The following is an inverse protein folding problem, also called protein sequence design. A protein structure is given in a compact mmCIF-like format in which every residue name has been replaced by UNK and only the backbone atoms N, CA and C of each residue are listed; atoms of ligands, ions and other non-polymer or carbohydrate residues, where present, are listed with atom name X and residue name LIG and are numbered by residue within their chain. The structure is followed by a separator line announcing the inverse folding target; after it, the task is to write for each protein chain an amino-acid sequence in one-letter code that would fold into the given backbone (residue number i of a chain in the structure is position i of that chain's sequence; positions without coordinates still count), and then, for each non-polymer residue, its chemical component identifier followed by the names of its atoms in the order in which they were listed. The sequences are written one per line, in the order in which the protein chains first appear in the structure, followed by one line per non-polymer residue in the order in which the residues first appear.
data_IF_817955132948
#
_entry.id   IF_817955132948
#
_cell.length_a   1.000
_cell.length_b   1.000
_cell.length_c   1.000
_cell.angle_alpha   90.00
_cell.angle_beta   90.00
_cell.angle_gamma   90.00
#
_symmetry.space_group_name_H-M   'P 1'
#
loop_
_entity.id
_entity.type
_entity.pdbx_description
1 polymer ?
#
# COMPACT_ATOMS: atom_id res chain seq x y z
N UNK A 1 3.38 -14.02 -17.52
CA UNK A 1 3.21 -12.62 -16.93
C UNK A 1 4.47 -12.18 -16.23
N UNK A 2 4.47 -10.59 -16.49
CA UNK A 2 5.36 -9.93 -15.69
C UNK A 2 4.17 -9.33 -14.63
N UNK A 3 4.12 -9.15 -13.34
CA UNK A 3 3.55 -8.65 -12.20
C UNK A 3 4.35 -7.01 -11.93
N UNK A 4 3.95 -6.14 -11.59
CA UNK A 4 4.31 -4.82 -11.21
C UNK A 4 3.90 -4.36 -9.86
N UNK A 5 4.73 -4.09 -9.05
CA UNK A 5 4.36 -3.73 -7.43
C UNK A 5 4.77 -2.72 -6.33
N UNK A 6 3.79 -2.01 -6.51
CA UNK A 6 4.13 -0.58 -6.14
C UNK A 6 4.24 -0.98 -4.76
N UNK A 7 4.95 -0.02 -3.95
CA UNK A 7 5.39 0.03 -2.50
C UNK A 7 5.74 0.91 -1.78
N UNK A 8 4.86 1.43 -0.41
CA UNK A 8 5.30 2.61 0.12
C UNK A 8 5.83 1.88 1.30
N UNK A 9 7.01 3.06 1.74
CA UNK A 9 7.63 3.53 3.12
C UNK A 9 6.92 4.47 4.18
N UNK A 10 6.43 3.95 4.91
CA UNK A 10 5.76 4.74 5.89
C UNK A 10 6.08 4.58 7.25
N UNK A 11 5.03 5.23 7.97
CA UNK A 11 5.80 5.07 9.76
C UNK A 11 5.27 3.84 9.95
N UNK A 12 6.14 2.62 10.31
CA UNK A 12 5.56 1.60 11.03
C UNK A 12 4.29 1.51 12.16
N UNK A 13 3.34 0.81 11.56
CA UNK A 13 1.95 0.75 12.52
C UNK A 13 1.63 0.11 14.22
N UNK A 14 3.18 -0.07 14.22
CA UNK A 14 3.27 0.19 16.01
C UNK A 14 3.21 1.56 16.51
N UNK A 15 4.16 2.62 15.82
CA UNK A 15 4.44 3.44 16.33
C UNK A 15 2.90 4.94 16.14
N UNK A 16 3.14 5.19 17.50
CA UNK A 16 2.34 6.49 17.85
C UNK A 16 2.39 7.74 16.91
N UNK A 17 1.74 8.29 15.92
CA UNK A 17 2.56 9.35 15.61
C UNK A 17 1.81 10.43 16.00
N UNK A 18 3.17 11.71 16.18
CA UNK A 18 2.13 12.93 16.58
C UNK A 18 2.90 13.89 16.03
N UNK A 19 1.46 14.58 16.17
CA UNK A 19 1.47 16.25 15.40
C UNK A 19 3.18 17.11 16.02
N UNK A 20 3.57 17.95 14.79
CA UNK A 20 4.39 18.49 14.81
C UNK A 20 4.00 19.47 15.64
N UNK A 21 4.62 20.56 16.24
CA UNK A 21 3.77 21.76 17.26
C UNK A 21 3.68 22.97 16.55
N UNK A 22 4.14 22.89 14.87
CA UNK A 22 3.63 24.44 14.10
C UNK A 22 2.30 23.58 13.31
N UNK A 23 2.64 22.06 13.58
CA UNK A 23 0.76 21.97 12.55
C UNK A 23 0.85 22.07 11.46
N UNK A 24 2.57 21.52 11.07
CA UNK A 24 3.02 21.41 9.43
C UNK A 24 2.63 20.17 8.90
N UNK A 25 2.28 18.93 9.95
CA UNK A 25 1.97 17.63 9.99
C UNK A 25 2.35 16.75 10.62
N UNK A 26 2.90 15.43 10.81
CA UNK A 26 3.30 14.49 11.60
C UNK A 26 5.06 14.98 11.56
N UNK A 27 5.48 14.35 12.70
CA UNK A 27 6.59 14.17 12.99
C UNK A 27 7.55 12.85 12.84
N UNK A 28 8.45 12.76 11.83
CA UNK A 28 8.59 11.36 11.58
C UNK A 28 10.38 11.21 11.63
N UNK A 29 10.80 12.41 12.41
CA UNK A 29 12.21 12.78 12.76
C UNK A 29 12.63 11.36 13.75
N UNK A 30 13.28 10.08 13.56
CA UNK A 30 14.22 9.19 14.44
C UNK A 30 12.53 8.45 14.77
N UNK A 31 11.80 8.20 13.61
CA UNK A 31 11.05 7.27 13.69
C UNK A 31 10.55 6.23 13.35
N UNK A 32 10.71 4.98 13.66
CA UNK A 32 10.30 3.42 12.71
C UNK A 32 10.04 3.59 11.28
N UNK A 33 10.45 3.48 10.27
CA UNK A 33 9.93 3.69 9.44
C UNK A 33 9.41 1.90 8.71
N UNK A 34 8.48 1.78 8.24
CA UNK A 34 8.38 0.18 7.29
C UNK A 34 7.59 0.63 5.85
N UNK A 35 7.89 -0.84 5.36
CA UNK A 35 6.86 -1.35 4.55
C UNK A 35 5.36 -1.32 4.99
N UNK A 36 4.80 -0.23 3.86
CA UNK A 36 3.09 -0.62 4.85
C UNK A 36 2.39 -1.89 4.54
N UNK A 37 1.93 -2.10 5.53
CA UNK A 37 1.65 -3.62 5.87
C UNK A 37 0.63 -4.10 4.40
N UNK A 38 -0.57 -3.31 3.95
CA UNK A 38 -1.36 -3.85 2.55
C UNK A 38 0.09 -4.36 1.43
N UNK A 39 0.84 -3.77 1.20
CA UNK A 39 2.02 -3.61 0.35
C UNK A 39 2.44 -5.17 1.06
N UNK A 40 3.13 -5.16 1.66
CA UNK A 40 3.50 -6.59 2.34
C UNK A 40 2.75 -8.04 1.69
N UNK A 41 1.49 -7.61 1.74
CA UNK A 41 0.31 -8.32 1.26
C UNK A 41 0.73 -8.23 -0.52
N UNK A 42 0.81 -7.51 -0.75
CA UNK A 42 0.77 -7.39 -2.69
C UNK A 42 1.82 -8.00 -2.78
N UNK A 43 3.08 -7.83 -1.90
CA UNK A 43 4.37 -8.61 -2.70
C UNK A 43 4.75 -9.98 -2.63
N UNK A 44 3.57 -10.70 -1.18
CA UNK A 44 3.45 -12.29 -0.84
C UNK A 44 2.41 -12.39 -1.98
N UNK A 45 1.35 -11.84 -2.34
CA UNK A 45 0.54 -12.11 -3.53
C UNK A 45 1.22 -12.48 -4.74
N UNK A 46 2.08 -11.12 -5.41
CA UNK A 46 2.86 -11.46 -6.54
C UNK A 46 3.92 -12.76 -6.36
N UNK A 47 4.43 -13.30 -5.19
CA UNK A 47 5.34 -14.34 -4.78
C UNK A 47 4.95 -15.65 -5.62
N UNK A 48 3.76 -15.57 -4.50
CA UNK A 48 2.40 -16.94 -4.74
C UNK A 48 2.17 -17.06 -6.09
N UNK A 49 1.53 -16.21 -7.36
CA UNK A 49 1.52 -16.41 -8.00
C UNK A 49 2.69 -17.00 -9.31
N UNK A 50 3.81 -16.41 -9.10
CA UNK A 50 5.13 -16.59 -9.68
C UNK A 50 5.05 -18.09 -8.87
N UNK A 51 5.51 -18.74 -7.67
CA UNK A 51 5.84 -20.07 -7.16
C UNK A 51 4.81 -20.91 -8.37
N UNK A 52 3.50 -20.54 -8.36
CA UNK A 52 2.63 -21.36 -9.17
C UNK A 52 2.97 -21.13 -10.48
N UNK A 53 3.80 -20.81 -11.11
CA UNK A 53 3.89 -20.91 -12.25
C UNK A 53 3.35 -19.43 -13.58
N UNK A 54 2.14 -18.56 -12.75
CA UNK A 54 1.74 -18.11 -13.43
C UNK A 54 2.12 -16.62 -13.74
N UNK A 55 3.10 -16.49 -12.99
CA UNK A 55 4.32 -15.39 -13.36
C UNK A 55 5.84 -15.52 -13.46
N UNK A 56 6.47 -14.66 -14.53
CA UNK A 56 8.10 -14.58 -14.97
C UNK A 56 8.44 -13.84 -14.07
N UNK A 57 8.02 -13.00 -13.93
CA UNK A 57 9.10 -11.61 -13.16
C UNK A 57 8.07 -10.64 -12.15
N UNK A 58 8.53 -9.79 -10.76
CA UNK A 58 7.78 -9.31 -9.81
C UNK A 58 9.07 -8.14 -9.81
N UNK A 59 8.63 -7.36 -10.74
CA UNK A 59 8.65 -5.95 -10.51
C UNK A 59 8.66 -4.78 -8.99
N UNK A 60 9.40 -4.68 -8.05
CA UNK A 60 9.17 -3.83 -7.53
C UNK A 60 9.01 -2.13 -7.72
N UNK A 61 8.35 -1.37 -7.40
CA UNK A 61 8.29 -0.02 -7.42
C UNK A 61 7.99 0.69 -5.84
N UNK A 62 8.57 1.78 -5.85
CA UNK A 62 8.35 2.71 -4.82
C UNK A 62 8.75 4.18 -5.29
N UNK A 63 8.08 5.53 -4.84
CA UNK A 63 8.30 6.31 -5.44
C UNK A 63 8.31 7.49 -3.45
N UNK A 64 9.72 8.11 -3.45
CA UNK A 64 9.51 8.67 -2.22
C UNK A 64 11.19 8.77 -2.22
N UNK A 65 11.93 9.39 -0.69
CA UNK A 65 13.30 9.27 -0.48
C UNK A 65 13.91 8.35 -0.76
N UNK A 66 14.89 9.01 -1.21
CA UNK A 66 16.63 7.74 -1.11
C UNK A 66 16.32 6.66 0.09
N UNK A 67 15.63 6.55 0.85
CA UNK A 67 15.52 5.90 2.15
C UNK A 67 14.46 4.80 1.38
N UNK A 68 13.33 5.13 0.94
CA UNK A 68 12.42 4.08 0.57
C UNK A 68 13.16 2.63 -0.57
N UNK A 69 14.68 3.25 -0.43
CA UNK A 69 15.39 1.86 -1.08
C UNK A 69 15.24 0.80 -0.17
N UNK A 70 15.42 1.29 0.86
CA UNK A 70 14.98 0.10 2.19
C UNK A 70 14.13 -0.62 2.00
N UNK A 71 12.87 -0.21 1.70
CA UNK A 71 11.76 -1.35 1.66
C UNK A 71 11.23 -2.10 0.42
N UNK A 72 12.28 -0.94 -0.63
CA UNK A 72 12.90 -1.90 -1.56
C UNK A 72 13.49 -3.30 -1.34
N UNK A 73 14.17 -3.01 -0.64
CA UNK A 73 15.17 -3.98 -0.95
C UNK A 73 14.95 -5.36 0.92
N UNK A 74 13.51 -4.98 1.41
CA UNK A 74 12.70 -5.56 1.53
C UNK A 74 12.01 -6.26 0.47
N UNK A 75 10.97 -6.15 -0.23
CA UNK A 75 10.34 -7.01 -0.95
C UNK A 75 11.33 -7.57 -1.98
N UNK A 76 12.83 -7.02 -2.51
CA UNK A 76 13.82 -8.11 -3.07
C UNK A 76 14.05 -9.00 -2.01
N UNK A 77 14.05 -9.08 -1.39
CA UNK A 77 14.38 -10.10 -0.07
C UNK A 77 13.15 -10.60 0.42
N UNK A 78 12.14 -10.76 0.01
CA UNK A 78 10.67 -11.74 -0.38
C UNK A 78 10.65 -12.39 -0.70
N UNK A 79 11.19 -11.66 -2.22
CA UNK A 79 10.81 -12.27 -3.32
C UNK A 79 10.77 -11.83 -4.79
N UNK A 80 10.53 -10.63 -4.44
CA UNK A 80 10.69 -9.68 -5.92
C UNK A 80 11.82 -9.26 -6.60
N UNK A 81 11.88 -9.32 -8.03
CA UNK A 81 12.92 -9.61 -8.61
C UNK A 81 14.35 -8.69 -9.06
N UNK A 82 13.67 -7.91 -9.28
CA UNK A 82 14.36 -6.36 -9.28
C UNK A 82 13.12 -5.15 -8.78
N UNK A 83 14.21 -4.30 -8.63
CA UNK A 83 13.04 -2.90 -7.93
C UNK A 83 13.17 -1.79 -8.95
N UNK A 84 12.58 -0.48 -8.97
CA UNK A 84 12.82 0.67 -9.49
C UNK A 84 12.32 1.25 -8.21
N UNK A 85 13.21 2.77 -7.70
CA UNK A 85 12.71 3.94 -6.88
C UNK A 85 12.76 4.94 -8.03
N UNK A 86 11.47 5.26 -8.01
CA UNK A 86 11.44 6.98 -8.23
C UNK A 86 11.60 8.07 -7.04
N UNK A 87 12.22 8.90 -6.88
CA UNK A 87 13.79 9.38 -5.73
C UNK A 87 13.07 10.47 -6.13
N UNK A 88 12.61 10.89 -4.75
CA UNK A 88 11.87 12.40 -4.33
C UNK A 88 12.07 12.83 -2.91
N UNK A 89 12.43 13.86 -2.83
CA UNK A 89 12.28 14.03 -1.17
C UNK A 89 10.86 15.22 -1.20
N UNK A 90 9.98 15.67 -1.95
CA UNK A 90 9.23 15.99 -2.19
C UNK A 90 7.80 15.11 -2.16
N UNK A 91 6.67 15.03 -1.10
CA UNK A 91 5.63 14.29 -0.61
C UNK A 91 4.62 14.13 -2.14
N UNK A 92 4.67 12.77 -2.10
CA UNK A 92 3.91 12.93 -4.14
C UNK A 92 2.53 12.19 -3.32
N UNK A 93 1.42 13.14 -3.93
CA UNK A 93 0.01 12.53 -3.82
C UNK A 93 -0.19 11.64 -4.12
N UNK A 94 -1.55 10.47 -4.29
CA UNK A 94 -1.89 9.17 -5.16
C UNK A 94 -2.23 9.79 -6.59
N UNK A 95 -2.73 10.65 -6.93
CA UNK A 95 -2.75 11.05 -8.42
C UNK A 95 -0.83 11.08 -9.39
N UNK A 96 -0.74 11.87 -8.44
CA UNK A 96 1.41 11.43 -8.91
C UNK A 96 1.83 10.34 -8.59
N UNK A 97 1.63 9.95 -7.80
CA UNK A 97 2.29 8.17 -8.14
C UNK A 97 1.49 7.25 -8.99
N UNK A 98 0.25 7.56 -9.26
CA UNK A 98 -0.88 6.71 -10.18
C UNK A 98 -0.31 7.22 -11.57
N UNK A 99 0.29 8.86 -11.82
CA UNK A 99 0.72 9.06 -13.71
C UNK A 99 2.58 8.25 -13.57
N UNK A 100 3.04 8.22 -12.74
CA UNK A 100 4.18 8.03 -12.75
C UNK A 100 4.32 5.96 -12.67
N UNK A 101 3.33 5.61 -11.75
CA UNK A 101 3.01 4.06 -12.63
C UNK A 101 2.16 3.85 -13.65
N UNK A 102 1.25 4.66 -14.36
CA UNK A 102 1.19 4.54 -15.58
C UNK A 102 2.01 4.75 -16.42
N UNK A 103 3.01 5.98 -16.61
CA UNK A 103 4.46 5.40 -17.21
C UNK A 103 4.99 4.38 -16.93
N UNK A 104 5.77 3.74 -15.80
CA UNK A 104 6.03 2.44 -15.79
C UNK A 104 5.03 1.64 -16.38
N UNK A 105 4.50 1.33 -16.29
CA UNK A 105 3.42 0.19 -17.02
C UNK A 105 3.53 0.11 -17.98
N UNK A 106 3.77 1.46 -18.96
CA UNK A 106 3.96 1.31 -20.61
C UNK A 106 5.49 1.02 -20.42
N UNK A 107 6.44 1.58 -19.77
CA UNK A 107 7.67 0.76 -20.37
C UNK A 107 8.08 -0.39 -20.01
N UNK A 108 7.21 -1.35 -19.15
CA UNK A 108 7.33 -2.41 -18.00
C UNK A 108 6.30 -3.65 -18.71
N UNK A 109 5.15 -3.03 -19.79
CA UNK A 109 4.24 -3.90 -20.26
C UNK A 109 3.93 -4.69 -19.26
N UNK A 110 3.10 -4.41 -17.76
CA UNK A 110 2.87 -6.00 -16.70
C UNK A 110 1.46 -6.73 -17.39
N UNK A 111 1.08 -7.73 -16.75
CA UNK A 111 0.55 -7.97 -17.17
C UNK A 111 -1.13 -8.23 -16.24
N UNK A 112 -0.35 -7.54 -14.78
CA UNK A 112 -0.85 -7.31 -13.58
C UNK A 112 -0.38 -6.37 -12.81
N UNK A 113 -1.01 -5.44 -12.58
CA UNK A 113 -0.20 -4.68 -11.10
C UNK A 113 -0.95 -4.65 -9.87
N UNK A 114 -0.58 -6.04 -8.98
CA UNK A 114 -0.75 -5.32 -7.53
C UNK A 114 -0.44 -4.94 -6.29
N UNK A 115 -0.99 -3.49 -6.11
CA UNK A 115 -0.94 -2.91 -4.43
C UNK A 115 -1.81 -2.78 -3.65
N UNK A 116 -1.25 -2.54 -2.63
CA UNK A 116 -2.00 -2.21 -1.03
C UNK A 116 -3.57 -1.53 -1.84
N UNK A 117 -4.38 -1.73 -0.82
CA UNK A 117 -5.47 -1.02 -0.78
C UNK A 117 -5.54 0.27 -0.16
N UNK A 118 -4.45 0.89 0.75
CA UNK A 118 -4.50 2.03 1.28
C UNK A 118 -3.42 2.19 1.44
N UNK A 119 -2.42 3.37 1.60
CA UNK A 119 -1.21 3.73 2.59
C UNK A 119 -1.72 4.12 4.17
N UNK A 120 -1.35 3.73 5.08
CA UNK A 120 -1.96 4.00 6.47
C UNK A 120 -1.37 5.47 6.86
N UNK A 121 -0.43 6.32 6.15
CA UNK A 121 0.09 7.33 6.91
C UNK A 121 -0.76 8.12 5.72
N UNK A 122 -1.24 8.23 4.74
CA UNK A 122 -2.39 9.23 4.29
C UNK A 122 -3.95 8.95 4.44
N UNK A 123 -4.58 7.30 4.33
CA UNK A 123 -5.45 6.97 4.31
C UNK A 123 -6.58 6.77 3.13
N UNK A 124 -5.84 7.30 2.14
CA UNK A 124 -6.36 8.03 0.71
C UNK A 124 -6.98 6.90 0.27
N UNK A 125 -6.82 5.52 0.05
CA UNK A 125 -7.64 4.37 -0.77
C UNK A 125 -7.82 4.82 -2.05
N UNK A 126 -6.48 5.59 -2.71
CA UNK A 126 -7.05 6.02 -3.70
C UNK A 126 -6.21 5.65 -5.60
N UNK A 127 -4.34 5.44 -4.83
CA UNK A 127 -3.54 5.28 -6.05
C UNK A 127 -3.92 4.03 -6.96
N UNK A 128 -4.58 2.93 -6.55
CA UNK A 128 -5.17 1.84 -7.34
C UNK A 128 -6.30 2.24 -8.14
N UNK A 129 -7.45 2.52 -7.61
CA UNK A 129 -8.25 3.31 -8.53
C UNK A 129 -7.78 4.43 -9.52
N UNK A 130 -6.92 5.15 -9.00
CA UNK A 130 -6.41 6.51 -9.88
C UNK A 130 -5.58 5.64 -11.30
N UNK A 131 -4.69 4.90 -11.07
CA UNK A 131 -3.99 4.14 -12.21
C UNK A 131 -4.72 3.40 -12.75
N UNK A 132 -5.99 2.38 -11.91
CA UNK A 132 -6.88 1.64 -13.37
C UNK A 132 -7.11 2.59 -13.87
N UNK A 133 -7.96 4.02 -13.75
CA UNK A 133 -8.87 4.59 -14.51
C UNK A 133 -7.77 5.42 -15.88
N UNK A 134 -6.81 5.77 -15.20
CA UNK A 134 -5.54 6.36 -16.37
C UNK A 134 -5.10 5.77 -17.45
N UNK A 135 -4.89 4.11 -16.98
CA UNK A 135 -4.58 3.19 -17.88
C UNK A 135 -6.17 2.22 -18.57
N UNK A 136 -7.40 2.75 -18.04
CA UNK A 136 -8.70 2.38 -18.76
C UNK A 136 -8.72 0.89 -18.68
N UNK A 137 -7.84 0.04 -17.76
CA UNK A 137 -8.18 -0.94 -16.97
C UNK A 137 -8.87 -1.59 -16.60
N UNK A 138 -9.56 -3.03 -16.39
CA UNK A 138 -10.54 -3.20 -15.09
C UNK A 138 -9.67 -3.37 -13.59
N UNK A 139 -10.55 -3.20 -12.73
CA UNK A 139 -9.72 -3.24 -11.44
C UNK A 139 -10.23 -4.25 -10.33
N UNK A 140 -9.85 -4.85 -9.38
CA UNK A 140 -10.14 -5.41 -8.25
C UNK A 140 -9.79 -4.91 -7.30
N UNK A 141 -10.82 -3.99 -6.23
CA UNK A 141 -10.38 -3.30 -5.07
C UNK A 141 -10.81 -4.53 -3.76
N UNK A 142 -9.78 -4.26 -2.69
CA UNK A 142 -10.12 -5.39 -1.43
C UNK A 142 -10.36 -6.51 -1.77
N UNK A 143 -9.00 -6.75 -2.75
CA UNK A 143 -9.20 -8.18 -2.84
C UNK A 143 -8.97 -9.40 -1.12
N UNK A 144 -9.72 -10.46 -1.11
CA UNK A 144 -9.21 -11.18 -0.10
C UNK A 144 -9.00 -13.03 -0.86
N UNK A 145 -8.98 -13.18 -2.12
CA UNK A 145 -8.84 -14.70 -3.16
C UNK A 145 -8.63 -13.57 -4.75
N UNK A 146 -7.18 -14.02 -5.10
CA UNK A 146 -6.95 -13.53 -6.78
C UNK A 146 -6.48 -14.94 -7.04
N UNK A 147 -7.33 -15.38 -8.27
CA UNK A 147 -7.19 -16.42 -8.88
C UNK A 147 -6.97 -16.17 -10.73
N UNK A 148 -5.65 -16.36 -11.05
CA UNK A 148 -5.54 -16.33 -12.68
C UNK A 148 -5.52 -17.58 -13.60
N UNK A 149 -6.86 -17.38 -14.47
CA UNK A 149 -7.12 -18.49 -15.32
C UNK A 149 -7.00 -17.49 -16.90
N UNK A 150 -6.12 -18.37 -17.52
CA UNK A 150 -5.84 -17.66 -18.91
C UNK A 150 -5.80 -16.37 -18.89
N UNK A 151 -6.29 -16.00 -19.65
CA UNK A 151 -6.67 -14.29 -20.19
C UNK A 151 -7.19 -13.23 -18.76
N UNK A 152 -8.33 -14.35 -17.78
CA UNK A 152 -8.62 -13.61 -16.83
C UNK A 152 -7.60 -13.83 -15.76
N UNK A 153 -8.53 -12.94 -14.59
CA UNK A 153 -8.45 -12.84 -12.96
C UNK A 153 -9.60 -12.26 -12.70
N UNK A 154 -9.87 -13.56 -11.70
CA UNK A 154 -11.11 -13.85 -10.77
C UNK A 154 -10.24 -13.30 -9.28
N UNK A 155 -11.21 -12.15 -9.06
CA UNK A 155 -10.96 -11.52 -7.76
C UNK A 155 -12.17 -11.13 -6.99
N UNK A 156 -12.14 -12.07 -5.81
CA UNK A 156 -12.98 -11.84 -4.09
C UNK A 156 -12.79 -10.93 -3.69
N UNK A 157 -13.71 -10.09 -3.68
CA UNK A 157 -12.94 -8.50 -2.63
C UNK A 157 -14.19 -8.46 -1.82
N UNK A 158 -13.46 -8.07 -0.76
CA UNK A 158 -14.33 -7.61 0.58
C UNK A 158 -15.28 -6.21 0.29
N UNK A 159 -16.31 -6.74 0.96
CA UNK A 159 -17.71 -5.65 0.66
C UNK A 159 -18.24 -5.28 1.70
N UNK A 160 -18.98 -4.57 2.05
CA UNK A 160 -19.58 -4.10 3.30
C UNK A 160 -21.05 -5.08 3.75
N UNK A 161 -21.22 -6.09 2.76
CA UNK A 161 -22.37 -7.11 3.23
C UNK A 161 -21.55 -8.26 3.32
N UNK A 162 -20.40 -8.53 2.67
CA UNK A 162 -19.83 -10.07 2.50
C UNK A 162 -18.68 -9.60 1.54
N UNK A 163 -18.95 -11.02 0.99
CA UNK A 163 -17.82 -10.86 -0.49
C UNK A 163 -18.49 -10.99 -1.82
N UNK A 164 -17.56 -10.34 -2.67
CA UNK A 164 -17.86 -10.51 -4.09
C UNK A 164 -17.11 -10.43 -4.73
N UNK A 165 -17.88 -11.53 -6.17
CA UNK A 165 -16.32 -12.32 -7.37
C UNK A 165 -16.24 -11.73 -8.10
N UNK A 166 -15.93 -10.96 -9.14
CA UNK A 166 -15.83 -10.27 -10.07
C UNK A 166 -14.55 -11.07 -11.19
N UNK A 167 -14.91 -11.04 -12.62
CA UNK A 167 -13.92 -11.58 -13.10
C UNK A 167 -13.53 -10.40 -14.26
N UNK A 168 -12.06 -10.06 -14.11
CA UNK A 168 -11.38 -9.08 -14.83
C UNK A 168 -10.33 -9.32 -15.67
N UNK A 169 -10.84 -8.74 -16.85
CA UNK A 169 -9.75 -8.84 -18.66
C UNK A 169 -8.08 -8.49 -18.18
N UNK A 170 -7.30 -9.43 -18.47
CA UNK A 170 -5.66 -9.10 -18.56
C UNK A 170 -5.62 -7.98 -19.84
N UNK A 171 -5.00 -7.20 -19.48
CA UNK A 171 -4.30 -6.88 -18.32
C UNK A 171 -5.16 -5.84 -17.11
N UNK A 172 -4.88 -6.18 -15.69
CA UNK A 172 -5.46 -5.51 -14.98
C UNK A 172 -4.95 -5.11 -13.73
N UNK A 173 -5.83 -4.00 -12.44
CA UNK A 173 -5.45 -3.63 -11.23
C UNK A 173 -5.88 -4.18 -10.47
N UNK A 174 -5.30 -4.75 -9.39
CA UNK A 174 -6.03 -5.23 -8.55
C UNK A 174 -5.08 -4.86 -6.94
N UNK A 175 -6.34 -4.48 -5.83
CA UNK A 175 -5.52 -3.46 -4.69
C UNK A 175 -5.57 -4.86 -3.20
N UNK A 176 -4.98 -5.15 -2.43
CA UNK A 176 -5.10 -5.96 -1.21
C UNK A 176 -5.62 -5.68 -0.40
N UNK A 177 -6.60 -6.49 0.15
CA UNK A 177 -6.70 -6.81 1.13
C UNK A 177 -6.26 -6.83 2.70
N UNK A 178 -6.20 -6.96 3.69
CA UNK A 178 -5.57 -8.02 4.91
C UNK A 178 -5.66 -9.34 4.83
N UNK A 179 -6.92 -9.63 4.60
CA UNK A 179 -7.38 -11.13 4.51
C UNK A 179 -6.84 -12.04 3.73
N UNK A 180 -6.23 -11.23 2.56
CA UNK A 180 -5.95 -11.72 1.39
C UNK A 180 -4.24 -13.20 1.53
N UNK A 181 -3.77 -12.73 2.06
CA UNK A 181 -2.74 -14.16 2.80
C UNK A 181 -1.73 -13.50 4.37
N UNK A 182 -1.43 -13.29 3.96
CA UNK A 182 0.03 -13.94 5.72
C UNK A 182 1.69 -13.15 4.68
N UNK A 183 1.71 -12.59 4.62
CA UNK A 183 3.06 -12.37 4.18
C UNK A 183 4.37 -12.85 5.08
N UNK A 184 5.34 -13.39 3.96
CA UNK A 184 6.56 -14.37 4.39
C UNK A 184 7.83 -13.73 5.18
N UNK A 185 8.48 -13.77 5.88
CA UNK A 185 9.95 -12.90 6.79
C UNK A 185 10.07 -13.51 5.85
N UNK A 186 11.08 -12.23 5.01
CA UNK A 186 12.57 -12.86 4.16
C UNK A 186 13.88 -12.99 5.69
N UNK A 187 13.75 -14.37 4.75
CA UNK A 187 14.91 -15.25 5.51
C UNK A 187 16.49 -14.03 5.37
N UNK A 188 17.51 -14.57 6.30
CA UNK A 188 19.02 -13.90 6.15
C UNK A 188 19.82 -14.25 5.06
N UNK A 189 19.66 -15.55 4.72
CA UNK A 189 20.33 -15.40 2.90
C UNK A 189 19.58 -14.72 1.59
N UNK A 190 17.83 -14.71 1.91
CA UNK A 190 17.88 -14.23 0.79
C UNK A 190 17.77 -12.22 0.95
N UNK A 191 17.66 -11.61 2.42
CA UNK A 191 18.43 -10.29 2.81
C UNK A 191 19.53 -9.79 2.16
N UNK A 192 20.52 -10.91 2.13
CA UNK A 192 21.79 -11.07 1.64
C UNK A 192 22.14 -10.93 -0.31
N UNK A 193 20.84 -12.15 -0.19
CA UNK A 193 21.02 -11.28 -2.16
C UNK A 193 20.11 -10.69 -2.64
N UNK A 194 19.42 -10.34 -1.90
CA UNK A 194 18.45 -8.95 -2.18
C UNK A 194 19.84 -8.14 -2.53
N UNK A 195 20.88 -7.39 -1.64
CA UNK A 195 21.34 -6.43 -1.90
C UNK A 195 22.11 -6.88 -3.53
N UNK A 196 22.31 -7.39 -4.13
CA UNK A 196 22.69 -7.76 -5.42
C UNK A 196 21.72 -7.92 -6.17
N UNK A 197 20.79 -7.69 -6.49
CA UNK A 197 19.36 -7.77 -6.83
C UNK A 197 19.35 -6.17 -7.62
N UNK A 198 19.03 -5.87 -8.97
CA UNK A 198 19.02 -4.99 -9.75
C UNK A 198 17.48 -3.99 -9.08
N UNK A 199 18.05 -2.68 -8.75
CA UNK A 199 17.61 -1.43 -8.20
C UNK A 199 17.79 -0.27 -9.00
N UNK A 200 16.68 0.01 -9.91
CA UNK A 200 16.96 1.11 -10.98
C UNK A 200 16.62 2.85 -10.10
N UNK A 201 18.08 3.40 -9.90
CA UNK A 201 17.33 4.59 -9.71
C UNK A 201 16.19 5.62 -10.68
N UNK A 202 15.51 6.26 -10.72
CA UNK A 202 15.11 7.28 -11.56
C UNK A 202 14.63 7.97 -11.11
N UNK A 203 13.89 9.43 -11.58
CA UNK A 203 13.18 10.57 -11.28
C UNK A 203 11.57 10.89 -11.85
N UNK A 204 10.90 11.52 -11.70
CA UNK A 204 9.72 11.69 -11.80
C UNK A 204 9.78 12.45 -13.43
N UNK A 205 11.13 13.26 -13.40
CA UNK A 205 11.27 13.43 -14.67
C UNK A 205 11.45 12.76 -15.70
N UNK A 206 12.08 11.55 -15.70
CA UNK A 206 12.45 10.95 -16.57
C UNK A 206 10.93 10.19 -17.25
N UNK A 207 10.48 10.76 -16.29
CA UNK A 207 8.48 9.92 -17.16
C UNK A 207 7.88 10.72 -17.41
N UNK A 208 8.68 12.12 -17.43
CA UNK A 208 7.98 13.41 -17.56
C UNK A 208 6.65 13.67 -16.67
N UNK A 209 6.31 13.52 -15.60
CA UNK A 209 5.38 13.22 -14.91
C UNK A 209 5.64 14.71 -13.78
N UNK A 210 4.88 15.62 -13.56
CA UNK A 210 4.62 16.48 -12.86
C UNK A 210 4.59 16.52 -11.78
N UNK A 211 4.76 16.35 -10.49
CA UNK A 211 4.78 15.81 -8.88
C UNK A 211 4.32 17.03 -8.15
N UNK A 212 4.03 18.23 -9.01
CA UNK A 212 3.57 19.22 -8.05
C UNK A 212 2.29 19.42 -7.66
N UNK A 213 2.16 19.55 -6.08
CA UNK A 213 0.87 19.33 -5.02
C UNK A 213 -0.37 20.08 -5.49
N UNK A 214 -1.18 19.13 -5.83
CA UNK A 214 -2.72 19.95 -6.25
C UNK A 214 -3.38 20.26 -4.67
N UNK A 215 -3.48 19.97 -3.48
CA UNK A 215 -3.92 20.23 -2.33
C UNK A 215 -2.33 20.86 -1.82
N UNK A 216 -3.01 21.55 -0.57
CA UNK A 216 -2.51 22.46 0.36
C UNK A 216 -2.74 21.92 1.74
N UNK A 217 -2.08 21.38 2.27
CA UNK A 217 -2.75 20.97 3.96
C UNK A 217 -2.30 22.61 4.52
N UNK A 218 -3.16 22.69 5.22
CA UNK A 218 -3.66 23.96 5.86
C UNK A 218 -2.85 23.39 7.31
N UNK A 219 -3.41 22.66 7.85
CA UNK A 219 -3.05 22.45 9.48
C UNK A 219 -3.09 20.86 9.52
N UNK A 220 -2.58 20.55 9.91
CA UNK A 220 -2.71 19.15 10.89
C UNK A 220 -2.44 19.51 12.80
N UNK A 221 -3.46 18.57 13.04
CA UNK A 221 -3.68 19.12 14.69
C UNK A 221 -4.41 17.27 15.61
N UNK A 222 -3.95 17.41 16.84
CA UNK A 222 -4.14 15.95 17.17
C UNK A 222 -5.23 16.28 17.41
N UNK A 223 -6.09 14.78 17.43
CA UNK A 223 -7.58 14.89 18.09
C UNK A 223 -7.96 15.07 19.03
N UNK A 224 -9.27 15.29 19.69
CA UNK A 224 -9.60 15.71 20.94
C UNK A 224 -9.56 14.56 21.86
N UNK A 225 -8.51 14.93 23.21
CA UNK A 225 -8.31 13.72 23.73
C UNK A 225 -9.48 13.75 24.24
N UNK A 226 -9.96 11.87 24.54
CA UNK A 226 -11.19 11.32 25.57
C UNK A 226 -11.14 11.68 26.23
N UNK A 227 -12.23 12.04 27.20
CA UNK A 227 -12.30 12.50 28.85
C UNK A 227 -11.83 11.26 29.36
N UNK A 228 -11.33 10.88 30.71
CA UNK A 228 -11.08 9.89 31.21
C UNK A 228 -12.60 9.24 31.48
N UNK A 229 -12.56 8.03 31.58
CA UNK A 229 -13.91 7.10 31.91
C UNK A 229 -14.19 6.81 32.89
N UNK A 230 -15.63 6.53 33.26
CA UNK A 230 -15.98 6.05 35.15
C UNK A 230 -15.83 4.44 34.91
N UNK A 231 -14.95 3.52 35.42
CA UNK A 231 -15.16 2.47 36.29
C UNK A 231 -16.33 2.13 36.99
N UNK A 232 -17.12 0.98 36.68
CA UNK A 232 -18.40 0.66 37.51
C UNK A 232 -17.96 -0.18 38.07
N UNK A 233 -18.87 -0.93 39.18
CA UNK A 233 -18.18 -1.67 40.53
C UNK A 233 -19.02 -3.24 39.96
N UNK A 234 -20.35 -3.34 38.49
CA UNK A 234 -21.00 -4.03 38.92
C UNK A 234 -22.05 -4.11 37.19
N UNK A 235 -22.40 -5.03 36.64
CA UNK A 235 -23.49 -4.89 35.14
C UNK A 235 -24.56 -3.59 35.68
N UNK A 236 -24.88 -4.07 37.03
CA UNK A 236 -26.22 -3.23 37.52
C UNK A 236 -25.79 -1.54 37.10
N UNK A 237 -24.86 -1.44 37.95
CA UNK A 237 -24.54 -0.03 38.25
C UNK A 237 -23.43 1.15 36.31
N UNK A 238 -23.76 -0.02 35.50
CA UNK A 238 -23.29 -0.16 33.93
C UNK A 238 -24.23 0.24 33.57
N UNK A 239 -25.27 -0.11 33.34
CA UNK A 239 -26.78 -0.33 33.21
C UNK A 239 -27.12 0.97 33.55
N UNK A 240 -27.65 1.13 35.02
CA UNK A 240 -28.02 2.57 35.28
C UNK A 240 -27.08 3.40 34.97
N UNK A 241 -25.84 3.67 34.78
CA UNK A 241 -24.79 4.66 33.70
C UNK A 241 -25.64 5.01 32.54
N UNK A 242 -25.56 4.01 31.74
CA UNK A 242 -25.84 4.09 30.33
C UNK A 242 -27.20 4.71 30.25
N UNK A 243 -28.22 4.45 31.02
CA UNK A 243 -29.45 5.02 31.23
C UNK A 243 -29.50 6.33 31.21
N UNK A 244 -29.12 6.59 32.38
CA UNK A 244 -28.82 7.68 32.48
C UNK A 244 -27.60 9.04 31.46
N UNK A 245 -27.14 8.52 30.60
CA UNK A 245 -26.62 8.95 29.74
C UNK A 245 -27.10 8.92 28.23
N UNK A 246 -28.60 8.37 28.54
CA UNK A 246 -29.39 8.06 27.31
C UNK A 246 -28.85 7.28 25.77
N UNK A 247 -27.69 6.25 26.69
CA UNK A 247 -27.39 5.50 25.44
C UNK A 247 -27.96 4.54 24.79
N UNK A 248 -28.83 3.95 25.92
CA UNK A 248 -29.70 2.67 26.15
C UNK A 248 -30.79 3.12 25.99
#
# INVERSE_FOLDING_TARGET
MKILVPVKRVIDYNVKPRVKADGTGVDLANVKMSMNPFDEIAVEEAIRIKEAGKAEEIVAVSVGPAKAQDTLRTALAMGADRAILIETDTEVEPLAVAKILKAIVAEENPGLVILGKQAIDDDSNQTGQMIAALLGRPQGTFASKVEIEGDHVAVTREVDGGLETVKLSLPAIVTTDLRLNEPRYASLPNIMKAKKKPLDVKTAADYGVDIAPRLKTLKVSEPPVRVAGVKVADVDALVTKLKELGVA
#
